data_IF_147471686552
#
_entry.id   IF_147471686552
#
_cell.length_a   1.000
_cell.length_b   1.000
_cell.length_c   1.000
_cell.angle_alpha   90.00
_cell.angle_beta   90.00
_cell.angle_gamma   90.00
#
_symmetry.space_group_name_H-M   'P 1'
#
loop_
_entity.id
_entity.type
_entity.pdbx_description
1 polymer ?
#
# COMPACT_ATOMS: atom_id res chain seq x y z
N UNK A 1 23.07 -14.13 -26.15
CA UNK A 1 22.91 -15.40 -25.08
C UNK A 1 22.76 -14.50 -23.61
N UNK A 2 24.22 -14.05 -23.13
CA UNK A 2 24.30 -13.31 -21.73
C UNK A 2 23.31 -12.40 -21.37
N UNK A 3 23.02 -11.58 -21.46
CA UNK A 3 22.44 -10.59 -21.85
C UNK A 3 20.52 -10.55 -21.50
N UNK A 4 20.32 -11.65 -22.56
CA UNK A 4 18.84 -12.02 -22.32
C UNK A 4 18.88 -12.73 -20.85
N UNK A 5 19.96 -13.62 -20.96
CA UNK A 5 19.43 -14.57 -19.20
C UNK A 5 19.41 -13.57 -17.97
N UNK A 6 20.47 -12.48 -18.48
CA UNK A 6 20.63 -11.27 -17.34
C UNK A 6 19.00 -10.47 -17.39
N UNK A 7 18.60 -10.24 -18.10
CA UNK A 7 17.39 -9.72 -18.37
C UNK A 7 16.29 -10.55 -17.67
N UNK A 8 15.76 -11.86 -18.34
CA UNK A 8 15.27 -12.54 -17.66
C UNK A 8 15.57 -12.84 -15.90
N UNK A 9 16.79 -12.83 -15.62
CA UNK A 9 16.57 -12.86 -13.71
C UNK A 9 16.54 -11.76 -13.56
N UNK A 10 17.01 -10.55 -13.90
CA UNK A 10 16.31 -9.22 -13.25
C UNK A 10 14.90 -9.05 -13.20
N UNK A 11 14.25 -9.67 -14.41
CA UNK A 11 12.90 -9.16 -14.94
C UNK A 11 11.80 -10.36 -13.17
N UNK A 12 12.35 -11.36 -13.03
CA UNK A 12 12.25 -12.06 -11.91
C UNK A 12 12.12 -12.09 -10.80
N UNK A 13 13.67 -11.38 -10.27
CA UNK A 13 14.15 -11.04 -9.13
C UNK A 13 13.14 -9.85 -8.69
N UNK A 14 12.64 -9.18 -9.64
CA UNK A 14 11.70 -7.46 -9.64
C UNK A 14 10.63 -8.06 -9.61
N UNK A 15 9.98 -9.07 -9.77
CA UNK A 15 8.50 -9.41 -9.72
C UNK A 15 8.50 -10.44 -8.27
N UNK A 16 9.41 -10.59 -7.75
CA UNK A 16 9.63 -11.44 -6.57
C UNK A 16 9.23 -10.36 -5.54
N UNK A 17 10.82 -9.16 -5.23
CA UNK A 17 10.13 -8.10 -4.55
C UNK A 17 9.26 -7.74 -4.52
N UNK A 18 8.33 -7.11 -5.79
CA UNK A 18 7.27 -6.77 -5.62
C UNK A 18 6.24 -7.42 -4.91
N UNK A 19 6.16 -8.74 -5.16
CA UNK A 19 4.66 -9.22 -4.34
C UNK A 19 5.49 -9.58 -2.31
N UNK A 20 7.18 -9.29 -2.38
CA UNK A 20 7.49 -9.63 -1.02
C UNK A 20 6.95 -8.11 -0.22
N UNK A 21 7.00 -7.07 -1.43
CA UNK A 21 6.47 -5.41 -0.84
C UNK A 21 5.15 -5.61 -0.66
N UNK A 22 4.67 -5.91 -1.14
CA UNK A 22 3.32 -6.30 -1.25
C UNK A 22 2.69 -7.02 -0.03
N UNK A 23 3.19 -8.63 0.54
CA UNK A 23 2.81 -9.11 1.76
C UNK A 23 3.23 -8.58 2.75
N UNK A 24 4.56 -7.60 2.90
CA UNK A 24 5.06 -6.66 4.15
C UNK A 24 3.76 -5.84 4.17
N UNK A 25 3.56 -4.79 2.96
CA UNK A 25 2.47 -3.74 3.44
C UNK A 25 0.55 -4.57 3.71
N UNK A 26 0.30 -5.49 3.33
CA UNK A 26 -0.43 -5.97 3.31
C UNK A 26 -0.56 -6.53 5.11
N UNK A 27 0.27 -7.28 5.59
CA UNK A 27 0.94 -7.58 6.67
C UNK A 27 0.25 -6.63 7.86
N UNK A 28 0.97 -5.41 7.58
CA UNK A 28 1.36 -4.28 8.49
C UNK A 28 0.16 -3.56 8.88
N UNK A 29 -0.73 -3.72 7.87
CA UNK A 29 -2.25 -3.18 8.33
C UNK A 29 -2.84 -3.63 9.47
N UNK A 30 -2.70 -4.89 9.73
CA UNK A 30 -3.37 -5.07 10.99
C UNK A 30 -2.63 -4.67 12.04
N UNK A 31 -1.52 -3.88 12.33
CA UNK A 31 -0.25 -3.54 12.95
C UNK A 31 -0.31 -1.74 13.08
N UNK A 32 -1.38 -1.75 12.29
CA UNK A 32 -1.85 0.36 12.45
C UNK A 32 -2.26 0.77 13.46
N UNK A 33 -3.01 0.00 14.57
CA UNK A 33 -3.69 0.41 15.36
C UNK A 33 -2.98 -0.08 16.71
N UNK A 34 -1.73 -1.12 16.55
CA UNK A 34 -1.20 -1.38 17.76
C UNK A 34 0.40 -1.06 17.59
N UNK A 35 1.02 -0.63 16.88
CA UNK A 35 2.43 -0.35 16.57
C UNK A 35 2.48 1.13 16.05
N UNK A 36 3.07 2.12 16.72
CA UNK A 36 2.78 3.44 16.39
C UNK A 36 4.16 3.88 15.48
N UNK A 37 5.18 3.06 15.04
CA UNK A 37 5.48 3.04 13.89
C UNK A 37 5.28 2.93 12.66
N UNK A 38 4.45 1.59 12.78
CA UNK A 38 3.54 1.25 11.40
C UNK A 38 2.27 2.60 10.98
N UNK A 39 2.00 3.02 12.55
CA UNK A 39 0.71 4.30 12.00
C UNK A 39 1.57 5.46 11.61
N UNK A 40 2.65 5.66 11.84
CA UNK A 40 3.39 7.04 11.90
C UNK A 40 3.80 6.65 9.69
N UNK A 41 3.85 5.58 9.85
CA UNK A 41 5.03 5.00 8.38
C UNK A 41 3.31 5.08 6.89
N UNK A 42 2.34 4.52 7.73
CA UNK A 42 0.88 4.62 6.59
C UNK A 42 0.61 5.59 6.64
N UNK A 43 0.26 6.52 7.69
CA UNK A 43 0.45 8.07 7.85
C UNK A 43 0.38 8.61 7.04
N UNK A 44 2.51 8.86 7.02
CA UNK A 44 2.78 9.92 6.24
C UNK A 44 3.15 9.37 4.86
N UNK A 45 2.95 8.17 4.62
CA UNK A 45 3.44 7.46 3.05
C UNK A 45 2.22 7.64 2.15
N UNK A 46 1.16 7.42 2.88
CA UNK A 46 -0.30 7.60 1.93
C UNK A 46 -0.44 8.81 1.64
N UNK A 47 -0.24 10.18 2.79
CA UNK A 47 -0.87 11.39 2.18
C UNK A 47 0.83 12.09 1.52
N UNK A 48 1.67 11.47 1.34
CA UNK A 48 2.69 11.76 0.43
C UNK A 48 2.94 11.12 -0.60
N UNK A 49 2.67 10.32 -1.21
CA UNK A 49 2.89 9.37 -2.42
C UNK A 49 1.06 9.65 -3.01
N UNK A 50 -0.04 10.05 -2.61
CA UNK A 50 -1.38 9.52 -3.04
C UNK A 50 -1.82 8.61 -3.16
N UNK A 51 -1.42 7.52 -2.52
CA UNK A 51 -1.90 6.31 -2.27
C UNK A 51 -2.64 5.78 -0.89
N UNK A 52 -3.26 4.95 -1.28
CA UNK A 52 -4.21 3.80 -0.12
C UNK A 52 -4.15 2.33 0.08
N UNK A 53 -4.09 2.02 1.18
CA UNK A 53 -4.27 1.01 1.68
C UNK A 53 -2.70 -0.18 0.63
N UNK A 54 -2.81 -1.27 0.75
CA UNK A 54 -1.39 -2.15 0.34
C UNK A 54 -1.70 -2.14 -0.75
N UNK A 55 -2.32 -2.96 -1.66
CA UNK A 55 -2.91 -3.57 -3.16
C UNK A 55 -4.01 -1.96 -4.03
N UNK A 56 -5.08 -1.59 -2.39
CA UNK A 56 -6.42 -1.14 -2.78
C UNK A 56 -6.77 -0.29 -1.69
N UNK A 57 -7.55 0.84 -2.11
CA UNK A 57 -8.04 1.69 -0.65
C UNK A 57 -9.09 0.66 0.16
N UNK A 58 -9.43 -0.02 -0.55
CA UNK A 58 -10.59 -1.52 0.39
C UNK A 58 -9.96 -2.59 1.40
N UNK A 59 -8.83 -2.58 1.12
CA UNK A 59 -7.69 -3.22 1.94
C UNK A 59 -7.78 -2.81 3.22
N UNK A 60 -8.35 -1.41 3.67
CA UNK A 60 -8.56 -1.40 5.26
C UNK A 60 -9.82 -1.54 5.80
N UNK A 61 -11.09 -1.46 4.55
CA UNK A 61 -12.32 -1.73 5.05
C UNK A 61 -12.11 -3.70 5.42
N UNK A 62 -11.64 -4.58 5.30
CA UNK A 62 -11.31 -5.29 5.70
C UNK A 62 -10.58 -5.98 7.08
N UNK A 63 -10.13 -4.31 7.37
CA UNK A 63 -8.47 -4.51 8.26
C UNK A 63 -9.13 -3.98 9.32
N UNK A 64 -8.92 -4.49 10.66
CA UNK A 64 -8.89 -3.94 12.06
C UNK A 64 -8.34 -3.17 12.45
N UNK A 65 -8.37 -2.06 11.97
CA UNK A 65 -7.50 -0.57 12.04
C UNK A 65 -8.15 0.33 13.13
N UNK A 66 -9.03 0.16 13.55
CA UNK A 66 -9.77 1.15 14.53
C UNK A 66 -10.16 0.45 15.92
N UNK A 67 -9.89 1.18 17.01
CA UNK A 67 -10.08 0.75 18.00
C UNK A 67 -11.45 1.23 18.64
N UNK A 68 -12.23 -0.18 18.99
CA UNK A 68 -13.82 -0.24 19.36
C UNK A 68 -13.49 0.64 20.39
N UNK A 69 -13.16 1.30 21.27
CA UNK A 69 -12.64 2.22 22.38
C UNK A 69 -13.13 3.58 22.32
N UNK A 70 -12.83 3.44 20.57
CA UNK A 70 -13.31 5.40 20.44
C UNK A 70 -14.82 5.31 19.58
N UNK A 71 -15.07 4.42 19.68
CA UNK A 71 -16.80 4.29 19.33
C UNK A 71 -17.65 5.37 20.80
N UNK A 72 -18.13 6.19 20.77
CA UNK A 72 -19.66 5.76 21.83
C UNK A 72 -20.65 5.80 21.17
N UNK A 73 -21.00 5.10 19.81
CA UNK A 73 -22.35 4.53 19.49
C UNK A 73 -22.49 3.11 19.35
N UNK A 74 -22.58 2.84 20.47
CA UNK A 74 -23.33 1.00 20.82
C UNK A 74 -23.81 0.42 19.57
N UNK A 75 -24.60 1.12 19.01
CA UNK A 75 -25.49 0.44 17.48
C UNK A 75 -23.94 0.33 16.41
N UNK A 76 -23.48 1.23 16.55
CA UNK A 76 -22.12 1.12 15.21
C UNK A 76 -21.17 0.48 16.01
N UNK A 77 -21.14 -0.03 17.63
CA UNK A 77 -20.23 -0.92 17.69
C UNK A 77 -20.11 -2.71 17.51
N UNK A 78 -21.87 -2.64 17.64
CA UNK A 78 -22.86 -4.14 17.37
C UNK A 78 -22.54 -4.39 15.93
N UNK A 79 -22.35 -3.58 15.45
CA UNK A 79 -23.03 -3.70 14.06
C UNK A 79 -21.63 -4.25 13.07
N UNK A 80 -20.91 -3.57 13.51
CA UNK A 80 -19.48 -3.74 13.15
C UNK A 80 -17.97 -4.42 13.75
N UNK A 81 -18.73 -5.26 14.98
CA UNK A 81 -17.59 -6.04 15.46
C UNK A 81 -18.39 -7.94 14.77
N UNK A 82 -17.47 -8.05 14.22
CA UNK A 82 -17.29 -9.70 13.92
C UNK A 82 -17.53 -10.67 14.93
N UNK A 83 -17.94 -11.82 14.36
CA UNK A 83 -18.25 -12.62 15.49
C UNK A 83 -16.72 -13.01 15.91
N UNK A 84 -15.64 -13.15 15.18
CA UNK A 84 -14.11 -13.30 16.33
C UNK A 84 -13.72 -12.48 17.38
N UNK A 85 -14.88 -10.77 17.24
CA UNK A 85 -13.92 -10.10 18.29
C UNK A 85 -13.56 -8.88 17.55
N UNK A 86 -13.14 -8.79 16.31
CA UNK A 86 -12.32 -8.01 15.48
C UNK A 86 -13.51 -6.53 15.27
N UNK A 87 -13.44 -5.53 15.33
CA UNK A 87 -13.78 -4.55 15.06
C UNK A 87 -13.34 -3.94 13.63
N UNK A 88 -14.33 -4.24 12.50
CA UNK A 88 -13.94 -3.67 11.30
C UNK A 88 -15.10 -3.05 10.58
N UNK A 89 -14.93 -1.51 10.25
CA UNK A 89 -15.41 -0.80 9.44
C UNK A 89 -15.06 -0.38 8.11
N UNK A 90 -16.04 -0.64 7.43
CA UNK A 90 -15.69 -0.30 5.67
C UNK A 90 -15.72 1.42 6.07
N UNK A 91 -14.38 2.03 6.09
CA UNK A 91 -13.52 2.98 6.10
C UNK A 91 -12.27 2.67 5.77
N UNK A 92 -11.46 3.72 5.65
CA UNK A 92 -9.69 3.67 5.67
C UNK A 92 -9.03 5.26 6.43
N UNK A 93 -8.41 4.96 6.68
CA UNK A 93 -7.42 5.92 7.99
C UNK A 93 -7.82 7.33 6.81
N UNK A 94 -7.97 8.47 8.03
CA UNK A 94 -7.70 9.91 7.03
C UNK A 94 -6.65 10.14 5.95
N UNK A 95 -5.55 9.40 6.58
CA UNK A 95 -4.24 9.60 5.63
C UNK A 95 -4.78 9.08 4.05
N UNK A 96 -5.41 8.61 4.09
CA UNK A 96 -6.13 7.66 2.78
C UNK A 96 -7.24 9.22 2.01
N UNK A 97 -7.60 9.74 3.00
CA UNK A 97 -9.19 10.39 2.06
C UNK A 97 -8.20 12.15 1.27
N UNK A 98 -9.29 12.17 -0.15
CA UNK A 98 -8.85 12.86 -1.08
C UNK A 98 -9.17 14.71 -0.29
N UNK A 99 -8.37 15.18 -0.36
CA UNK A 99 -8.65 16.56 0.27
C UNK A 99 -9.80 17.21 0.43
N UNK A 100 -10.78 17.37 -0.99
CA UNK A 100 -11.48 17.78 -0.77
C UNK A 100 -13.17 16.64 -0.68
N UNK A 101 -12.68 15.51 0.13
CA UNK A 101 -13.49 14.86 0.43
C UNK A 101 -13.80 14.59 1.52
N UNK A 102 -15.28 14.33 2.79
CA UNK A 102 -15.68 13.86 4.28
C UNK A 102 -15.36 12.98 4.36
N UNK A 103 -14.38 11.96 4.95
CA UNK A 103 -14.18 10.74 5.05
C UNK A 103 -14.74 10.12 6.37
N UNK A 104 -14.99 9.01 7.14
CA UNK A 104 -14.81 8.48 8.28
C UNK A 104 -16.13 9.07 8.88
N UNK A 105 -17.15 9.53 8.43
CA UNK A 105 -18.70 10.06 8.68
C UNK A 105 -19.37 8.89 8.70
N UNK A 106 -19.74 7.94 10.59
CA UNK A 106 -20.50 6.98 10.43
C UNK A 106 -21.79 7.51 10.41
N UNK A 107 -22.39 7.65 9.52
CA UNK A 107 -24.00 7.86 9.86
C UNK A 107 -24.65 6.44 9.54
N UNK A 108 -26.06 6.30 10.54
CA UNK A 108 -26.57 4.35 10.23
C UNK A 108 -27.42 5.01 9.01
N UNK A 109 -26.95 4.09 8.07
CA UNK A 109 -27.12 4.14 6.43
C UNK A 109 -26.27 4.52 5.21
N UNK A 110 -25.15 4.92 5.63
CA UNK A 110 -24.65 5.74 4.47
C UNK A 110 -23.50 4.19 3.81
N UNK A 111 -23.90 3.66 2.51
CA UNK A 111 -23.05 2.85 2.16
C UNK A 111 -21.42 3.25 2.20
N UNK A 112 -20.03 2.23 2.19
CA UNK A 112 -18.69 2.95 1.83
C UNK A 112 -18.84 3.28 0.39
N UNK A 113 -18.07 4.48 0.64
CA UNK A 113 -17.96 4.80 -0.33
C UNK A 113 -16.35 4.90 -0.86
N UNK A 114 -15.46 3.97 -1.49
CA UNK A 114 -14.60 3.95 -1.37
C UNK A 114 -13.88 5.04 -3.12
N UNK A 115 -14.78 6.15 -3.32
CA UNK A 115 -14.16 6.71 -4.43
C UNK A 115 -13.60 7.81 -3.56
N UNK A 116 -14.26 8.17 -2.38
CA UNK A 116 -13.60 9.61 -1.26
C UNK A 116 -12.15 9.34 -1.27
N UNK A 117 -11.31 7.89 -1.21
CA UNK A 117 -9.99 7.77 -0.93
C UNK A 117 -9.12 7.70 -2.47
N UNK A 118 -7.95 8.14 -1.96
CA UNK A 118 -6.47 7.61 -2.86
C UNK A 118 -6.79 6.17 -3.65
N UNK A 119 -7.38 6.27 -4.86
CA UNK A 119 -7.06 4.49 -5.62
C UNK A 119 -5.64 4.12 -6.04
N UNK A 120 -4.45 4.41 -6.14
CA UNK A 120 -3.53 4.11 -6.17
C UNK A 120 -3.07 2.94 -5.07
N UNK A 121 -2.52 1.74 -5.69
CA UNK A 121 -1.59 1.28 -4.59
C UNK A 121 -0.74 1.50 -3.73
N UNK A 122 -0.13 1.75 -3.20
CA UNK A 122 0.94 2.04 -2.22
C UNK A 122 2.25 0.75 -2.40
N UNK A 123 1.88 -0.35 -2.39
CA UNK A 123 2.74 -1.71 -2.91
C UNK A 123 3.43 -1.28 -4.61
N UNK A 124 2.80 -0.57 -5.36
CA UNK A 124 3.02 0.17 -6.95
C UNK A 124 3.44 1.01 -6.41
N UNK A 125 3.79 1.68 -6.05
CA UNK A 125 4.72 2.98 -5.72
C UNK A 125 5.81 2.39 -5.45
N UNK A 126 6.51 1.62 -4.54
CA UNK A 126 7.31 1.09 -3.85
C UNK A 126 8.23 0.07 -5.03
N UNK A 127 7.23 -0.58 -5.48
CA UNK A 127 7.71 -1.49 -6.42
C UNK A 127 8.04 -0.54 -7.95
N UNK A 128 7.14 0.49 -8.42
CA UNK A 128 7.79 1.28 -9.85
C UNK A 128 8.73 2.14 -8.83
N UNK A 129 9.30 2.27 -7.99
CA UNK A 129 10.60 3.24 -7.76
C UNK A 129 11.75 2.06 -7.64
N UNK A 130 11.63 0.67 -7.27
CA UNK A 130 12.80 0.04 -7.39
C UNK A 130 12.72 -0.73 -8.73
N UNK A 131 11.74 -0.60 -9.32
CA UNK A 131 12.26 -1.16 -10.56
C UNK A 131 12.93 0.25 -11.83
N UNK A 132 12.35 1.39 -11.65
CA UNK A 132 12.72 2.32 -12.01
C UNK A 132 14.52 2.39 -11.90
N UNK A 133 15.03 2.47 -10.56
CA UNK A 133 16.27 2.21 -9.92
C UNK A 133 17.54 1.63 -10.90
N UNK A 134 16.24 -0.08 -10.80
CA UNK A 134 17.21 -1.03 -11.39
C UNK A 134 17.33 -0.63 -13.24
N UNK A 135 16.05 -0.52 -13.44
CA UNK A 135 16.65 -0.15 -15.10
C UNK A 135 17.62 1.13 -15.12
N UNK A 136 17.50 1.75 -14.48
CA UNK A 136 18.61 2.91 -14.50
C UNK A 136 19.86 2.56 -14.43
N UNK A 137 20.08 1.66 -13.10
CA UNK A 137 21.56 1.14 -13.17
C UNK A 137 21.85 -0.34 -14.54
N UNK A 138 21.22 -1.06 -14.66
CA UNK A 138 20.93 -1.58 -16.03
C UNK A 138 21.72 -0.61 -17.17
N UNK A 139 20.55 0.05 -17.30
CA UNK A 139 21.05 1.13 -18.67
C UNK A 139 22.90 1.61 -18.83
N UNK A 140 23.00 1.84 -17.52
CA UNK A 140 24.30 2.42 -17.36
C UNK A 140 25.34 1.56 -17.46
N UNK A 141 25.43 0.03 -16.69
CA UNK A 141 26.19 -1.17 -17.07
C UNK A 141 26.11 -1.78 -18.66
N UNK A 142 24.84 -1.81 -19.32
CA UNK A 142 25.20 -1.94 -20.76
C UNK A 142 25.90 -0.77 -22.09
N UNK A 143 25.29 0.43 -20.89
CA UNK A 143 26.11 1.22 -22.07
C UNK A 143 27.60 1.60 -21.99
N UNK A 144 28.46 1.33 -20.61
CA UNK A 144 29.61 0.47 -20.61
C UNK A 144 30.25 -0.70 -20.96
N UNK A 145 29.84 -1.47 -21.08
CA UNK A 145 29.55 -2.81 -21.39
C UNK A 145 30.22 -2.75 -23.27
N UNK A 146 28.94 -1.35 -23.69
CA UNK A 146 28.72 -1.63 -25.14
C UNK A 146 30.07 -0.91 -25.26
N UNK A 147 30.66 0.41 -24.90
CA UNK A 147 31.74 1.17 -24.95
C UNK A 147 32.61 0.10 -24.63
N UNK A 148 33.40 0.17 -23.78
CA UNK A 148 34.35 -1.03 -23.32
C UNK A 148 34.63 -1.77 -24.86
N UNK A 149 33.05 -2.27 -25.06
CA UNK A 149 33.77 -3.59 -26.47
C UNK A 149 33.34 -2.97 -27.51
N UNK A 150 33.22 -1.50 -28.26
CA UNK A 150 33.40 -0.80 -29.28
C UNK A 150 35.11 -0.31 -29.02
N UNK A 151 35.76 -0.09 -28.41
CA UNK A 151 37.12 0.44 -28.24
C UNK A 151 38.36 -0.37 -28.37
N UNK A 152 37.71 -1.87 -27.75
CA UNK A 152 38.63 -3.35 -28.04
C UNK A 152 38.63 -3.93 -29.49
#
# INVERSE_FOLDING_TARGET
>A
MVLISYCANLQFTLQTISGEIENILTSSLNKYSTNRAWQLFWDQFQQHYYCCGSSKNTDWFQTAWVSPITLSSFSLLKKFTQQNGKFIIPAAPISCCLPDAICNTFTDGEQPDPEKYFQKSCSSIIANKINSIASTRYFFYAVLVIQISLEI
#
